data_IF_055746219969
#
_entry.id   IF_055746219969
#
_cell.length_a   1.000
_cell.length_b   1.000
_cell.length_c   1.000
_cell.angle_alpha   90.00
_cell.angle_beta   90.00
_cell.angle_gamma   90.00
#
_symmetry.space_group_name_H-M   'P 1'
#
loop_
_entity.id
_entity.type
_entity.pdbx_description
1 polymer ?
#
# COMPACT_ATOMS: atom_id res chain seq x y z
N UNK A 1 9.80 -1.67 -3.58
CA UNK A 1 8.69 -2.10 -4.35
C UNK A 1 9.43 -4.23 -4.48
N UNK A 2 8.30 -4.62 -4.93
CA UNK A 2 9.18 -5.90 -4.96
C UNK A 2 10.17 -6.50 -5.92
N UNK A 3 10.51 -5.21 -6.76
CA UNK A 3 11.87 -6.25 -7.63
C UNK A 3 11.06 -6.80 -8.74
N UNK A 4 10.11 -6.63 -8.74
CA UNK A 4 9.46 -8.41 -9.81
C UNK A 4 8.55 -7.76 -10.32
N UNK A 5 8.73 -8.30 -12.10
CA UNK A 5 7.74 -7.87 -12.96
C UNK A 5 6.68 -9.54 -12.85
N UNK A 6 5.29 -8.79 -12.49
CA UNK A 6 4.69 -9.56 -12.49
C UNK A 6 3.23 -10.01 -13.09
N UNK A 7 3.03 -11.08 -14.64
CA UNK A 7 2.47 -10.64 -15.40
C UNK A 7 0.63 -10.94 -15.02
N UNK A 8 0.64 -11.62 -14.01
CA UNK A 8 -0.74 -12.35 -13.10
C UNK A 8 -1.24 -11.38 -11.83
N UNK A 9 -0.53 -10.25 -11.45
CA UNK A 9 -1.00 -9.49 -10.47
C UNK A 9 -1.24 -8.06 -10.68
N UNK A 10 -1.87 -7.33 -10.20
CA UNK A 10 -2.28 -6.16 -10.21
C UNK A 10 -0.94 -5.32 -9.74
N UNK A 11 -0.02 -4.07 -10.97
CA UNK A 11 0.84 -3.64 -10.79
C UNK A 11 0.60 -2.23 -11.56
N UNK A 12 1.07 -1.45 -10.64
CA UNK A 12 1.12 0.27 -11.07
C UNK A 12 2.18 0.50 -12.42
N UNK A 13 1.57 1.32 -12.79
CA UNK A 13 2.83 1.10 -14.87
C UNK A 13 3.21 2.53 -14.20
N UNK A 14 3.53 2.98 -13.25
CA UNK A 14 4.05 4.71 -12.77
C UNK A 14 5.73 3.88 -12.57
N UNK A 15 6.96 4.32 -13.29
CA UNK A 15 7.95 4.24 -12.93
C UNK A 15 8.64 4.84 -11.83
N UNK A 16 8.99 4.11 -11.09
CA UNK A 16 9.72 4.29 -9.30
C UNK A 16 10.71 5.04 -9.63
N UNK A 17 11.66 4.63 -9.99
CA UNK A 17 13.06 4.83 -10.32
C UNK A 17 13.07 6.26 -11.08
N UNK A 18 14.38 6.94 -10.55
CA UNK A 18 14.88 8.13 -11.06
C UNK A 18 13.61 9.13 -11.34
N UNK A 19 12.54 9.07 -10.99
CA UNK A 19 11.85 10.55 -10.26
C UNK A 19 11.76 11.39 -9.20
N UNK A 20 11.55 12.82 -8.54
CA UNK A 20 11.74 13.56 -7.46
C UNK A 20 11.04 12.60 -6.46
N UNK A 21 11.62 12.32 -5.04
CA UNK A 21 11.51 11.39 -3.98
C UNK A 21 10.41 12.06 -3.77
N UNK A 22 10.02 13.94 -3.67
CA UNK A 22 8.81 14.12 -3.03
C UNK A 22 7.85 14.59 -3.59
N UNK A 23 7.38 14.61 -4.96
CA UNK A 23 7.18 15.49 -5.44
C UNK A 23 5.85 14.33 -6.37
N UNK A 24 5.73 13.22 -6.69
CA UNK A 24 5.09 11.74 -7.32
C UNK A 24 4.22 11.06 -6.29
N UNK A 25 3.19 11.48 -6.05
CA UNK A 25 1.78 10.48 -5.17
C UNK A 25 2.44 9.39 -5.81
N UNK A 26 2.19 8.56 -7.01
CA UNK A 26 2.31 7.58 -7.13
C UNK A 26 3.43 6.39 -6.53
N UNK A 27 4.57 7.27 -6.92
CA UNK A 27 5.31 6.58 -5.99
C UNK A 27 5.75 6.27 -4.38
N UNK A 28 5.06 7.29 -3.91
CA UNK A 28 4.89 7.17 -2.56
C UNK A 28 3.73 6.33 -2.36
N UNK A 29 2.61 5.77 -3.10
CA UNK A 29 1.41 5.24 -2.74
C UNK A 29 2.33 3.76 -3.10
N UNK A 30 2.92 3.33 -4.49
CA UNK A 30 3.87 2.20 -4.80
C UNK A 30 3.88 1.94 -3.56
N UNK A 31 5.05 2.21 -2.60
CA UNK A 31 5.79 1.92 -1.55
C UNK A 31 4.92 1.13 -0.59
N UNK A 32 3.69 2.84 -0.34
CA UNK A 32 2.86 2.41 0.76
C UNK A 32 1.99 0.86 0.70
N UNK A 33 1.55 0.94 -0.70
CA UNK A 33 0.32 -0.01 -0.47
C UNK A 33 1.12 -1.25 -0.29
N UNK A 34 2.43 -1.33 -0.76
CA UNK A 34 3.44 -2.56 0.13
C UNK A 34 3.24 -2.86 1.02
N UNK A 35 3.88 -1.54 1.77
CA UNK A 35 4.19 -1.87 3.50
C UNK A 35 2.29 -2.34 3.95
N UNK A 36 1.46 -1.45 3.76
CA UNK A 36 0.46 -2.08 4.09
C UNK A 36 -0.19 -3.61 3.85
N UNK A 37 0.36 -3.72 2.55
CA UNK A 37 0.02 -5.06 1.90
C UNK A 37 0.76 -6.51 2.71
N UNK A 38 2.16 -5.99 3.47
CA UNK A 38 2.50 -6.50 4.08
C UNK A 38 2.56 -6.73 5.45
N UNK A 39 2.19 -5.17 6.16
CA UNK A 39 1.66 -5.78 7.72
C UNK A 39 0.39 -6.29 7.74
N UNK A 40 -0.94 -5.81 6.87
CA UNK A 40 -1.95 -6.62 6.67
C UNK A 40 -1.59 -8.28 6.53
N UNK A 41 -0.85 -8.71 5.64
CA UNK A 41 -0.35 -10.31 5.56
C UNK A 41 0.09 -10.73 7.02
N UNK A 42 0.72 -10.12 7.35
CA UNK A 42 1.49 -10.40 8.92
C UNK A 42 0.36 -10.39 10.41
N UNK A 43 0.09 -9.22 10.03
CA UNK A 43 -0.96 -9.16 11.50
C UNK A 43 -2.08 -9.85 11.74
N UNK A 44 -2.76 -9.76 10.55
CA UNK A 44 -4.08 -10.99 10.48
C UNK A 44 -4.21 -11.96 10.08
N UNK A 45 -4.47 -13.13 10.90
CA UNK A 45 -4.84 -14.51 10.58
C UNK A 45 -5.59 -14.82 9.51
N UNK A 46 -5.81 -16.11 8.80
CA UNK A 46 -6.42 -16.34 7.51
C UNK A 46 -6.10 -15.83 6.40
N UNK A 47 -5.63 -14.58 6.06
CA UNK A 47 -5.54 -13.98 4.77
C UNK A 47 -4.48 -14.82 3.85
N UNK A 48 -4.55 -15.23 3.17
CA UNK A 48 -4.28 -15.98 1.66
C UNK A 48 -3.57 -15.04 0.65
N UNK A 49 -4.15 -14.01 0.57
CA UNK A 49 -3.81 -13.17 -0.52
C UNK A 49 -4.37 -11.77 -0.12
N UNK A 50 -3.56 -10.92 -0.59
CA UNK A 50 -3.53 -9.00 0.12
C UNK A 50 -3.38 -8.85 -1.52
N UNK A 51 -4.03 -7.62 -1.77
CA UNK A 51 -4.09 -6.23 -2.68
C UNK A 51 -4.26 -5.24 -2.33
N UNK A 52 -3.11 -4.07 -2.29
CA UNK A 52 -3.72 -2.66 -1.73
C UNK A 52 -3.63 -1.95 -2.82
N UNK A 53 -4.71 -1.16 -3.52
CA UNK A 53 -5.01 -0.58 -4.50
C UNK A 53 -5.29 1.17 -4.13
N UNK A 54 -4.38 2.08 -4.16
CA UNK A 54 -4.21 3.26 -4.04
C UNK A 54 -4.50 4.17 -5.23
N UNK A 55 -5.71 4.93 -5.02
CA UNK A 55 -6.11 5.93 -6.52
C UNK A 55 -5.12 7.35 -6.19
N UNK A 56 -4.11 8.12 -6.75
CA UNK A 56 -4.13 9.46 -6.99
C UNK A 56 -4.65 10.92 -7.96
N UNK A 57 -5.33 11.08 -7.32
CA UNK A 57 -5.46 12.24 -7.73
C UNK A 57 -4.95 13.74 -7.59
N UNK A 58 -3.92 14.78 -9.00
CA UNK A 58 -3.42 15.66 -9.03
C UNK A 58 -4.23 16.68 -8.15
N UNK A 59 -3.37 17.22 -7.32
CA UNK A 59 -4.00 18.50 -6.44
C UNK A 59 -4.44 18.09 -5.22
N UNK A 60 -4.53 16.92 -5.17
CA UNK A 60 -5.57 16.17 -4.23
C UNK A 60 -4.37 15.84 -2.57
N UNK A 61 -4.34 16.31 -1.28
CA UNK A 61 -3.27 15.86 -0.42
C UNK A 61 -2.85 14.58 -0.29
N UNK A 62 -1.60 14.00 -0.09
CA UNK A 62 -0.97 12.71 -0.18
C UNK A 62 -2.06 11.82 1.28
N UNK A 63 -2.23 12.48 2.22
CA UNK A 63 -2.83 12.19 3.51
C UNK A 63 -4.47 11.85 2.77
N UNK A 64 -4.92 12.21 1.93
CA UNK A 64 -6.32 11.82 1.45
C UNK A 64 -6.68 11.42 -0.04
N UNK A 65 -6.12 10.15 -0.17
CA UNK A 65 -6.54 9.51 -1.58
C UNK A 65 -7.96 9.54 -2.12
N UNK A 66 -8.39 10.08 -3.27
CA UNK A 66 -9.84 9.26 -3.55
C UNK A 66 -10.45 8.37 -3.12
N UNK A 67 -9.58 7.21 -3.25
CA UNK A 67 -9.81 5.67 -2.91
C UNK A 67 -8.61 4.74 -2.67
N UNK A 68 -8.70 4.13 -1.44
CA UNK A 68 -7.48 2.92 -0.94
C UNK A 68 -8.93 1.96 -1.11
N UNK A 69 -8.31 0.64 -1.36
CA UNK A 69 -8.99 -0.66 -1.43
C UNK A 69 -7.82 -1.38 -1.01
N UNK A 70 -8.68 -2.90 -0.21
CA UNK A 70 -7.48 -3.87 0.15
C UNK A 70 -8.64 -4.90 -0.77
N UNK A 71 -7.77 -5.42 -1.78
CA UNK A 71 -8.65 -6.91 -1.84
C UNK A 71 -8.02 -7.89 -1.60
N UNK A 72 -8.67 -9.17 -0.93
CA UNK A 72 -8.56 -10.01 -0.34
C UNK A 72 -8.71 -11.58 -0.16
N UNK A 73 -8.24 -12.35 -0.51
CA UNK A 73 -8.68 -13.75 -0.41
C UNK A 73 -8.00 -14.74 0.72
N UNK A 74 -9.23 -15.40 1.29
CA UNK A 74 -9.26 -15.84 2.94
C UNK A 74 -8.75 -17.02 2.55
N UNK A 75 -8.06 -17.67 3.39
CA UNK A 75 -7.93 -18.99 3.91
C UNK A 75 -9.26 -19.54 3.89
N UNK A 76 -9.07 -21.03 3.86
CA UNK A 76 -10.79 -21.80 3.41
C UNK A 76 -11.97 -21.74 4.67
N UNK A 77 -12.87 -21.59 4.52
CA UNK A 77 -13.75 -21.47 6.13
C UNK A 77 -13.86 -20.03 7.07
N UNK A 78 -12.67 -18.88 6.62
CA UNK A 78 -12.50 -17.83 7.02
C UNK A 78 -13.68 -16.97 6.21
N UNK A 79 -14.27 -15.69 7.16
CA UNK A 79 -15.38 -14.27 6.46
C UNK A 79 -14.84 -13.26 6.29
N UNK A 80 -14.81 -13.02 5.24
CA UNK A 80 -14.32 -11.15 5.51
C UNK A 80 -15.01 -9.97 6.48
N UNK A 81 -15.80 -11.03 7.34
CA UNK A 81 -16.39 -9.85 8.07
C UNK A 81 -15.85 -9.72 9.59
N UNK A 82 -15.18 -11.14 9.84
CA UNK A 82 -13.86 -11.74 10.79
C UNK A 82 -12.81 -10.37 10.76
N UNK A 83 -12.54 -10.43 10.13
CA UNK A 83 -10.79 -9.32 9.83
C UNK A 83 -11.16 -7.84 9.29
N UNK A 84 -12.29 -7.76 8.82
CA UNK A 84 -12.70 -6.08 8.12
C UNK A 84 -11.85 -5.32 8.86
N UNK A 85 -12.37 -5.28 10.32
CA UNK A 85 -12.21 -4.35 11.36
C UNK A 85 -10.55 -4.33 11.42
N UNK A 86 -9.88 -5.15 11.51
CA UNK A 86 -7.99 -5.50 11.33
C UNK A 86 -7.52 -4.85 10.42
N UNK A 87 -8.29 -5.00 9.57
CA UNK A 87 -7.92 -4.36 7.99
C UNK A 87 -8.03 -3.50 7.98
N UNK A 88 -9.01 -2.25 8.40
CA UNK A 88 -9.55 -0.90 8.81
C UNK A 88 -8.62 -0.25 9.58
N UNK A 89 -8.04 -0.77 10.62
CA UNK A 89 -6.87 0.18 11.69
C UNK A 89 -5.38 -0.58 11.08
N UNK A 90 -4.92 -1.22 10.17
CA UNK A 90 -3.93 -1.34 9.49
C UNK A 90 -3.94 -0.13 8.64
N UNK A 91 -5.08 0.43 7.81
CA UNK A 91 -5.05 1.44 7.08
C UNK A 91 -5.28 2.98 8.01
N UNK A 92 -5.78 2.66 9.01
CA UNK A 92 -5.93 3.99 9.73
C UNK A 92 -4.26 4.45 10.13
N UNK A 93 -3.37 3.08 11.02
CA UNK A 93 -2.46 3.88 11.29
C UNK A 93 -1.82 3.92 10.38
N UNK A 94 -1.43 2.97 9.51
CA UNK A 94 -0.46 3.69 8.04
C UNK A 94 -0.83 5.09 7.85
N UNK A 95 -1.81 5.73 7.34
CA UNK A 95 -2.55 6.78 6.77
C UNK A 95 -2.46 7.97 7.94
N UNK A 96 -2.36 7.61 9.31
CA UNK A 96 -2.39 8.43 10.39
C UNK A 96 -0.34 8.70 10.27
N UNK A 97 0.57 7.57 10.04
CA UNK A 97 1.88 7.74 9.99
C UNK A 97 2.24 8.50 8.57
N UNK A 98 1.41 8.49 7.33
CA UNK A 98 1.76 8.90 6.41
C UNK A 98 2.78 10.21 5.69
N UNK A 99 2.88 11.03 6.68
CA UNK A 99 3.82 12.25 6.85
C UNK A 99 5.31 11.62 7.33
N UNK A 100 5.70 10.90 8.02
CA UNK A 100 6.52 10.36 8.70
C UNK A 100 7.18 9.13 7.38
N UNK A 101 6.05 8.62 7.35
CA UNK A 101 6.36 7.62 6.09
C UNK A 101 7.09 8.31 4.81
N UNK A 102 6.87 9.56 4.51
CA UNK A 102 7.06 10.66 3.35
C UNK A 102 8.50 11.08 3.79
N UNK A 103 8.95 11.37 5.05
CA UNK A 103 9.98 11.83 5.44
C UNK A 103 10.97 10.43 5.21
N UNK A 104 10.70 9.82 5.97
CA UNK A 104 11.69 8.63 5.68
C UNK A 104 11.74 7.54 4.45
N UNK A 105 10.97 7.53 3.33
CA UNK A 105 10.75 7.58 2.20
C UNK A 105 12.07 9.07 1.31
N UNK A 106 12.04 9.91 1.13
CA UNK A 106 12.41 11.00 1.20
C UNK A 106 14.12 10.86 1.51
N UNK A 107 14.42 10.38 2.45
CA UNK A 107 15.52 9.90 3.07
C UNK A 107 16.27 8.27 2.39
N UNK A 108 15.94 7.98 1.77
CA UNK A 108 15.99 6.56 1.04
C UNK A 108 15.95 4.90 1.70
N UNK A 109 15.46 5.60 3.69
CA UNK A 109 15.36 4.12 4.04
C UNK A 109 14.62 2.88 3.04
N UNK A 110 13.71 3.22 2.52
CA UNK A 110 12.77 1.96 1.46
C UNK A 110 13.47 2.07 -0.01
N UNK A 111 13.76 0.38 -0.03
CA UNK A 111 13.92 0.07 -1.19
C UNK A 111 13.02 0.30 -2.67
N UNK A 112 13.15 0.58 -3.21
CA UNK A 112 12.39 1.38 -4.76
C UNK A 112 12.47 0.23 -5.61
N UNK A 113 13.35 -0.05 -6.14
CA UNK A 113 13.77 -1.25 -7.06
C UNK A 113 14.97 -2.08 -6.61
#
# INVERSE_FOLDING_TARGET
LNGLISMNWPMGTEAAAGKNRVSQAGKIYNVLAHKIAKQGYREIDGIKEVYIIILSRIGTPIDDPPMVTAQISLEQGRRIKEISNAVSNVFEREFANIRKFCADLSMGRYTVC
#
